data_IF_303542324743
#
_entry.id   IF_303542324743
#
_cell.length_a   1.000
_cell.length_b   1.000
_cell.length_c   1.000
_cell.angle_alpha   90.00
_cell.angle_beta   90.00
_cell.angle_gamma   90.00
#
_symmetry.space_group_name_H-M   'P 1'
#
loop_
_entity.id
_entity.type
_entity.pdbx_description
1 polymer ?
#
# COMPACT_ATOMS: atom_id res chain seq x y z
N UNK A 1 5.34 -13.02 7.79
CA UNK A 1 6.03 -14.37 8.83
C UNK A 1 5.64 -13.83 10.12
N UNK A 2 5.70 -12.17 10.10
CA UNK A 2 4.95 -11.75 12.28
C UNK A 2 3.46 -12.28 12.70
N UNK A 3 2.96 -12.07 11.38
CA UNK A 3 1.09 -12.58 12.22
C UNK A 3 0.93 -14.38 12.96
N UNK A 4 2.23 -15.03 11.98
CA UNK A 4 1.99 -16.58 12.36
C UNK A 4 2.61 -16.72 13.49
N UNK A 5 3.49 -16.00 13.54
CA UNK A 5 4.23 -15.94 15.08
C UNK A 5 3.53 -15.41 16.08
N UNK A 6 2.72 -14.63 16.19
CA UNK A 6 1.55 -13.82 16.78
C UNK A 6 0.66 -14.80 17.11
N UNK A 7 0.38 -14.88 16.18
CA UNK A 7 -1.12 -16.38 16.30
C UNK A 7 -0.66 -17.39 17.59
N UNK A 8 1.05 -17.89 17.00
CA UNK A 8 1.16 -18.97 18.34
C UNK A 8 1.52 -18.42 19.68
N UNK A 9 1.82 -17.16 19.26
CA UNK A 9 2.06 -16.68 20.73
C UNK A 9 0.67 -16.48 21.39
N UNK A 10 -0.03 -16.02 21.13
CA UNK A 10 -1.82 -15.75 21.25
C UNK A 10 -2.07 -17.31 21.72
N UNK A 11 -1.99 -18.11 21.25
CA UNK A 11 -2.68 -19.73 21.26
C UNK A 11 -2.33 -19.96 22.89
N UNK A 12 -0.35 -20.19 22.91
CA UNK A 12 0.36 -20.37 23.91
C UNK A 12 0.01 -19.65 25.03
N UNK A 13 -0.41 -18.26 25.03
CA UNK A 13 -0.47 -17.32 26.06
C UNK A 13 -2.04 -17.71 26.61
N UNK A 14 -3.14 -17.89 25.99
CA UNK A 14 -4.49 -18.31 26.08
C UNK A 14 -4.61 -19.87 26.81
N UNK A 15 -3.99 -20.34 26.35
CA UNK A 15 -3.46 -21.68 27.42
C UNK A 15 -3.26 -21.55 28.74
N UNK A 16 -2.09 -20.58 28.83
CA UNK A 16 -1.67 -20.13 30.20
C UNK A 16 -2.09 -19.39 30.93
N UNK A 17 -3.66 -18.77 30.51
CA UNK A 17 -4.23 -18.41 31.29
C UNK A 17 -5.64 -19.26 31.72
N UNK A 18 -5.65 -19.70 30.86
CA UNK A 18 -7.28 -20.82 30.49
C UNK A 18 -6.96 -22.04 31.38
N UNK A 19 -5.75 -22.58 31.02
CA UNK A 19 -5.64 -23.78 31.61
C UNK A 19 -3.49 -24.22 32.04
N UNK A 20 -3.36 -23.27 32.92
CA UNK A 20 -2.52 -22.99 33.83
C UNK A 20 -1.75 -24.22 34.36
N UNK A 21 -2.63 -25.48 34.39
CA UNK A 21 -1.67 -26.81 35.14
C UNK A 21 -1.92 -27.92 33.38
N UNK A 22 -2.35 -27.37 32.54
CA UNK A 22 -1.59 -27.75 31.15
C UNK A 22 -1.05 -27.22 30.55
N UNK A 23 -0.37 -26.02 30.74
CA UNK A 23 0.88 -25.03 30.18
C UNK A 23 1.74 -25.76 31.29
N UNK A 24 1.76 -25.70 32.59
CA UNK A 24 2.67 -26.42 33.82
C UNK A 24 3.36 -27.62 32.85
N UNK A 25 2.09 -28.46 33.03
CA UNK A 25 2.47 -29.79 32.53
C UNK A 25 3.22 -30.15 30.90
N UNK A 26 2.43 -29.17 29.80
CA UNK A 26 3.60 -28.79 28.97
C UNK A 26 5.05 -28.09 28.68
N UNK A 27 5.35 -27.72 29.76
CA UNK A 27 6.54 -27.16 29.74
C UNK A 27 7.55 -27.91 30.86
N UNK A 28 7.12 -28.44 32.10
CA UNK A 28 7.63 -28.93 32.95
C UNK A 28 7.11 -30.18 33.42
N UNK A 29 5.59 -30.32 33.84
CA UNK A 29 5.72 -31.34 34.08
C UNK A 29 5.30 -32.66 33.88
N UNK A 30 5.77 -32.86 32.59
CA UNK A 30 5.73 -34.04 32.02
C UNK A 30 7.10 -34.59 32.17
N UNK A 31 8.28 -34.31 32.84
CA UNK A 31 9.40 -34.14 33.17
C UNK A 31 10.07 -35.18 34.51
N UNK A 32 8.27 -34.42 35.31
CA UNK A 32 8.69 -34.99 37.07
C UNK A 32 7.22 -35.79 37.25
N UNK A 33 7.76 -37.00 37.77
CA UNK A 33 7.03 -37.74 38.43
C UNK A 33 5.76 -37.78 39.57
N UNK A 34 4.77 -37.86 39.28
CA UNK A 34 3.47 -38.03 40.40
C UNK A 34 3.97 -36.44 41.28
N UNK A 35 4.41 -35.14 40.90
CA UNK A 35 4.48 -33.90 40.91
C UNK A 35 2.83 -33.19 40.36
N UNK A 36 2.85 -32.38 41.33
CA UNK A 36 1.29 -31.18 41.56
C UNK A 36 2.41 -29.82 41.26
N UNK A 37 2.05 -29.06 40.50
CA UNK A 37 2.26 -27.59 40.29
C UNK A 37 2.17 -27.03 41.68
N UNK A 38 2.99 -26.24 42.26
CA UNK A 38 2.37 -25.37 43.43
C UNK A 38 1.46 -24.26 42.65
N UNK A 39 0.48 -23.70 43.58
CA UNK A 39 -0.16 -22.47 43.68
C UNK A 39 0.77 -21.35 43.33
N UNK A 40 2.36 -20.97 43.25
CA UNK A 40 3.10 -19.90 43.06
C UNK A 40 3.15 -20.06 41.34
N UNK A 41 3.57 -21.57 40.52
CA UNK A 41 3.68 -22.18 39.68
C UNK A 41 2.44 -21.73 38.54
N UNK A 42 1.57 -22.16 39.41
CA UNK A 42 0.38 -21.96 38.70
C UNK A 42 -0.12 -20.36 38.08
N UNK A 43 0.06 -19.59 39.20
CA UNK A 43 0.23 -17.99 39.54
C UNK A 43 1.14 -17.46 38.18
N UNK A 44 2.34 -18.13 38.28
CA UNK A 44 3.65 -17.90 37.28
C UNK A 44 3.20 -17.80 35.95
N UNK A 45 2.31 -19.45 35.26
CA UNK A 45 1.55 -19.64 34.31
C UNK A 45 0.79 -18.43 33.88
N UNK A 46 -0.28 -18.45 34.36
CA UNK A 46 -1.23 -17.28 34.41
C UNK A 46 -0.90 -16.20 34.00
N UNK A 47 0.18 -15.47 34.84
CA UNK A 47 0.82 -14.01 34.33
C UNK A 47 1.67 -14.22 33.16
N UNK A 48 2.45 -14.49 33.01
CA UNK A 48 3.29 -15.45 31.77
C UNK A 48 2.32 -15.54 30.55
N UNK A 49 1.45 -15.90 30.22
CA UNK A 49 0.07 -16.44 29.68
C UNK A 49 -0.61 -15.10 29.34
N UNK A 50 -0.81 -13.92 30.49
CA UNK A 50 -1.31 -12.86 29.85
C UNK A 50 -0.28 -11.88 29.18
N UNK A 51 0.95 -11.48 29.59
CA UNK A 51 2.03 -11.21 29.15
C UNK A 51 1.85 -11.41 27.27
N UNK A 52 2.40 -13.12 27.27
CA UNK A 52 2.21 -13.56 25.77
C UNK A 52 0.76 -13.42 24.77
N UNK A 53 -0.24 -13.75 25.40
CA UNK A 53 -1.68 -12.96 25.36
C UNK A 53 -1.48 -11.76 24.44
N UNK A 54 -1.25 -10.45 25.01
CA UNK A 54 -1.30 -9.31 24.83
C UNK A 54 -0.15 -9.03 23.68
N UNK A 55 0.78 -9.61 24.12
CA UNK A 55 2.07 -9.40 22.92
C UNK A 55 1.78 -10.05 21.59
N UNK A 56 0.64 -11.29 21.41
CA UNK A 56 0.87 -12.27 20.71
C UNK A 56 -0.29 -11.33 19.67
N UNK A 57 -1.50 -10.65 20.41
CA UNK A 57 -2.27 -9.75 20.06
C UNK A 57 -2.11 -8.76 19.40
N UNK A 58 -1.13 -7.90 19.86
CA UNK A 58 -0.32 -6.62 19.46
C UNK A 58 0.31 -7.34 18.31
N UNK A 59 1.10 -8.29 18.20
CA UNK A 59 1.59 -8.83 16.66
C UNK A 59 1.05 -9.42 15.95
N UNK A 60 -0.07 -9.81 16.05
CA UNK A 60 -1.45 -9.77 15.03
C UNK A 60 -1.85 -8.67 14.70
N UNK A 61 -2.66 -7.42 15.27
CA UNK A 61 -2.96 -6.50 15.01
C UNK A 61 -2.03 -5.37 13.97
N UNK A 62 -0.88 -5.62 14.46
CA UNK A 62 0.21 -4.75 14.30
C UNK A 62 1.14 -5.41 12.69
N UNK A 63 0.64 -6.48 12.56
CA UNK A 63 0.21 -7.38 10.94
C UNK A 63 -0.60 -6.76 10.37
N UNK A 64 -1.67 -7.17 10.97
CA UNK A 64 -2.77 -5.90 10.10
C UNK A 64 -2.70 -4.22 10.05
N UNK A 65 -2.11 -3.88 10.90
CA UNK A 65 -2.20 -2.24 10.79
C UNK A 65 -1.52 -1.77 9.72
N UNK A 66 -0.79 -2.60 8.50
CA UNK A 66 0.01 -2.24 7.42
C UNK A 66 -1.14 -2.24 6.46
N UNK A 67 -2.28 -2.44 6.82
CA UNK A 67 -4.09 -2.66 6.00
C UNK A 67 -4.17 -1.11 6.50
N UNK A 68 -4.22 -0.34 7.53
CA UNK A 68 -4.91 0.56 8.04
C UNK A 68 -4.10 1.90 8.68
N UNK A 69 -2.85 1.50 8.27
CA UNK A 69 -1.88 2.91 7.86
C UNK A 69 -2.02 2.97 6.71
N UNK A 70 -2.68 4.32 6.22
CA UNK A 70 -2.99 4.81 4.82
C UNK A 70 -1.62 4.61 4.12
N UNK A 71 -1.60 3.45 3.20
CA UNK A 71 -0.27 2.89 2.76
C UNK A 71 0.88 3.83 1.36
N UNK A 72 1.97 3.31 1.48
CA UNK A 72 2.59 4.19 0.82
C UNK A 72 2.12 4.95 -0.85
N UNK A 73 0.79 4.43 -0.72
CA UNK A 73 -0.04 5.04 -1.85
C UNK A 73 -0.80 5.98 -2.08
N UNK A 74 -1.57 6.30 -0.20
CA UNK A 74 -2.17 7.41 0.46
C UNK A 74 -1.03 8.97 0.57
N UNK A 75 0.32 7.77 0.81
CA UNK A 75 1.10 9.16 1.36
C UNK A 75 1.54 9.51 -0.04
N UNK A 76 1.98 8.62 -1.06
CA UNK A 76 2.59 9.36 -2.31
C UNK A 76 0.81 9.82 -3.44
N UNK A 77 -0.20 9.98 -3.08
CA UNK A 77 -1.32 10.59 -3.55
C UNK A 77 -0.87 12.02 -2.97
N UNK A 78 -1.15 12.00 -1.97
CA UNK A 78 -1.08 13.17 -1.21
C UNK A 78 0.06 14.26 -1.44
N UNK A 79 1.62 13.50 -1.67
CA UNK A 79 2.72 14.51 -2.27
C UNK A 79 2.60 14.57 -3.96
N UNK A 80 1.63 13.59 -4.81
CA UNK A 80 2.02 14.12 -6.04
C UNK A 80 1.28 15.36 -6.28
N UNK A 81 -0.83 15.14 -5.54
CA UNK A 81 -1.29 16.52 -5.05
C UNK A 81 -0.30 17.58 -5.18
N UNK A 82 -0.31 17.41 -3.73
CA UNK A 82 0.84 18.59 -3.31
C UNK A 82 1.77 19.27 -4.65
N UNK A 83 2.52 18.34 -5.19
CA UNK A 83 3.55 18.60 -6.16
C UNK A 83 2.62 19.02 -7.34
N UNK A 84 1.27 18.78 -7.63
CA UNK A 84 0.59 19.59 -8.82
C UNK A 84 -0.34 21.19 -8.59
N UNK A 85 -0.15 21.43 -6.80
CA UNK A 85 -0.81 22.35 -6.61
C UNK A 85 0.50 23.67 -6.42
N UNK A 86 1.70 23.10 -5.84
CA UNK A 86 2.61 23.89 -5.32
C UNK A 86 3.51 24.20 -6.83
N UNK A 87 4.01 23.13 -7.22
CA UNK A 87 5.08 22.32 -8.12
C UNK A 87 4.37 23.02 -9.79
N UNK A 88 5.08 23.91 -10.25
CA UNK A 88 5.34 24.25 -11.86
C UNK A 88 5.88 22.59 -12.26
N UNK A 89 4.71 21.74 -12.62
CA UNK A 89 5.30 21.01 -13.90
C UNK A 89 5.60 21.58 -15.45
N UNK A 90 7.08 21.24 -15.24
CA UNK A 90 8.15 21.95 -16.29
C UNK A 90 6.98 21.21 -17.25
N UNK A 91 7.15 19.61 -17.77
CA UNK A 91 7.09 19.44 -19.21
C UNK A 91 5.65 18.06 -18.89
N UNK A 92 4.94 18.41 -19.78
CA UNK A 92 3.70 16.65 -20.01
C UNK A 92 4.13 16.47 -21.37
N UNK A 93 4.63 15.12 -22.12
CA UNK A 93 5.07 14.63 -22.69
C UNK A 93 4.31 13.44 -23.28
N UNK A 94 4.21 13.35 -24.51
CA UNK A 94 3.51 11.47 -24.64
C UNK A 94 4.47 11.29 -25.99
N UNK A 95 4.65 9.95 -25.97
CA UNK A 95 5.22 8.76 -27.23
C UNK A 95 6.70 8.49 -26.67
N UNK A 96 7.08 7.39 -27.12
CA UNK A 96 8.58 7.35 -26.93
C UNK A 96 10.02 7.58 -28.13
N UNK A 97 9.50 7.71 -29.20
CA UNK A 97 10.64 8.03 -30.20
C UNK A 97 10.12 9.47 -30.57
N UNK A 98 9.47 10.12 -31.21
CA UNK A 98 8.62 10.70 -31.24
C UNK A 98 7.55 11.74 -29.84
N UNK A 99 8.51 12.42 -29.38
CA UNK A 99 8.22 13.04 -28.00
C UNK A 99 7.09 14.31 -28.31
N UNK A 100 5.79 13.98 -28.31
CA UNK A 100 5.09 14.90 -28.36
C UNK A 100 5.01 15.86 -26.99
N UNK A 101 5.68 16.96 -27.32
CA UNK A 101 5.59 17.77 -25.67
C UNK A 101 4.03 18.63 -25.68
N UNK A 102 3.47 19.07 -24.66
CA UNK A 102 2.60 19.76 -24.24
C UNK A 102 2.87 20.83 -24.45
N UNK A 103 1.63 22.27 -25.17
CA UNK A 103 2.13 23.50 -24.91
C UNK A 103 2.04 23.93 -23.68
N UNK A 104 2.35 25.54 -23.15
CA UNK A 104 2.04 25.84 -21.87
C UNK A 104 0.36 25.86 -21.46
N UNK A 105 -0.54 26.36 -22.52
CA UNK A 105 -2.02 26.19 -22.39
C UNK A 105 -2.46 24.50 -21.86
N UNK A 106 -2.10 23.92 -23.03
CA UNK A 106 -2.19 22.79 -22.78
C UNK A 106 -1.81 21.81 -21.63
N UNK A 107 -0.67 22.35 -21.17
CA UNK A 107 -0.09 21.55 -19.96
C UNK A 107 -0.82 21.88 -18.47
N UNK A 108 -1.48 23.32 -18.44
CA UNK A 108 -2.00 24.45 -17.53
C UNK A 108 -3.48 23.31 -17.50
N UNK A 109 -4.40 23.23 -19.04
CA UNK A 109 -5.45 22.16 -18.89
C UNK A 109 -5.50 20.85 -18.35
N UNK A 110 -4.64 20.61 -18.86
CA UNK A 110 -4.74 18.67 -18.15
C UNK A 110 -3.92 19.07 -16.77
N UNK A 111 -3.12 19.59 -16.01
CA UNK A 111 -2.59 19.54 -14.90
C UNK A 111 -3.91 20.15 -13.70
N UNK A 112 -5.12 20.99 -14.18
CA UNK A 112 -6.17 21.50 -13.25
C UNK A 112 -7.08 20.20 -13.35
N UNK A 113 -7.26 19.54 -15.12
CA UNK A 113 -7.73 17.98 -14.82
C UNK A 113 -7.63 17.15 -14.23
N UNK A 114 -6.28 16.82 -14.00
CA UNK A 114 -5.86 15.94 -13.04
C UNK A 114 -5.98 16.24 -11.33
N UNK A 115 -6.12 17.44 -11.15
CA UNK A 115 -6.26 18.05 -9.70
C UNK A 115 -7.46 17.90 -9.42
N UNK A 116 -8.63 17.65 -10.18
CA UNK A 116 -10.03 17.55 -9.56
C UNK A 116 -10.53 16.45 -9.78
N UNK A 117 -9.55 15.32 -10.58
CA UNK A 117 -9.55 14.23 -10.82
C UNK A 117 -9.29 13.18 -9.33
N UNK A 118 -9.82 11.79 -9.15
CA UNK A 118 -10.01 11.04 -7.84
C UNK A 118 -8.80 10.72 -8.68
N UNK A 119 -7.74 10.00 -7.95
CA UNK A 119 -6.93 8.80 -8.04
C UNK A 119 -6.99 7.69 -7.59
N UNK A 120 -7.44 6.46 -8.11
CA UNK A 120 -7.53 5.37 -7.86
C UNK A 120 -6.47 4.35 -7.70
N UNK A 121 -5.91 3.50 -6.53
CA UNK A 121 -4.74 2.72 -6.74
C UNK A 121 -5.49 1.69 -7.40
N UNK A 122 -4.51 0.53 -8.41
CA UNK A 122 -5.40 -0.16 -8.49
C UNK A 122 -3.63 -1.24 -8.88
N UNK A 123 -3.60 -2.67 -9.00
CA UNK A 123 -2.36 -3.19 -9.42
C UNK A 123 -2.11 -3.87 -10.26
N UNK A 124 -0.71 -3.62 -11.04
CA UNK A 124 -0.77 -3.28 -12.64
C UNK A 124 -0.70 -4.86 -13.17
N UNK A 125 -0.74 -6.01 -12.39
CA UNK A 125 -0.67 -7.45 -12.55
C UNK A 125 0.36 -7.75 -13.68
N UNK A 126 -0.15 -8.48 -14.80
CA UNK A 126 0.81 -8.82 -15.76
C UNK A 126 0.59 -8.91 -17.38
N UNK A 127 -0.62 -7.88 -17.16
CA UNK A 127 -0.92 -7.37 -18.97
C UNK A 127 -0.38 -6.29 -19.24
N UNK A 128 0.17 -6.35 -20.59
CA UNK A 128 1.09 -5.39 -21.24
C UNK A 128 0.77 -5.06 -22.08
N UNK A 129 -0.98 -4.25 -22.39
CA UNK A 129 -1.20 -3.47 -23.42
C UNK A 129 -1.84 -1.79 -23.08
N UNK A 130 -1.31 -1.12 -23.87
CA UNK A 130 -1.58 0.21 -23.46
C UNK A 130 -1.24 0.96 -25.16
N UNK A 131 -2.15 2.12 -25.14
CA UNK A 131 -2.32 2.65 -26.08
C UNK A 131 -1.36 3.93 -26.55
N UNK A 132 -0.27 3.97 -25.05
CA UNK A 132 0.72 5.49 -25.58
C UNK A 132 0.72 5.32 -24.34
N UNK A 133 2.12 5.55 -24.33
CA UNK A 133 2.91 6.48 -23.05
C UNK A 133 3.40 7.62 -22.95
N UNK A 134 3.64 8.11 -21.54
CA UNK A 134 3.90 9.79 -21.57
C UNK A 134 4.55 10.31 -20.28
N UNK A 135 5.19 11.18 -19.81
CA UNK A 135 5.78 11.57 -18.42
C UNK A 135 5.20 12.58 -18.09
N UNK A 136 4.72 13.27 -16.63
CA UNK A 136 4.53 14.48 -15.94
C UNK A 136 6.43 14.44 -15.29
N UNK A 137 6.97 15.62 -15.96
CA UNK A 137 7.96 16.14 -14.99
C UNK A 137 7.94 17.43 -14.29
N UNK A 138 8.46 17.60 -13.32
CA UNK A 138 8.87 18.63 -12.46
C UNK A 138 9.44 19.25 -12.49
N UNK A 139 9.56 20.92 -11.73
CA UNK A 139 10.79 21.53 -12.08
C UNK A 139 12.11 20.60 -10.73
N UNK A 140 11.30 19.90 -9.55
CA UNK A 140 12.43 19.34 -8.48
C UNK A 140 12.77 18.28 -9.53
N UNK A 141 12.89 17.99 -10.68
CA UNK A 141 13.52 16.83 -11.40
C UNK A 141 12.36 15.38 -11.18
N UNK A 142 11.64 15.42 -10.04
CA UNK A 142 10.57 14.40 -9.64
C UNK A 142 9.79 14.01 -11.32
N UNK A 143 9.53 12.93 -11.52
CA UNK A 143 8.86 12.52 -13.28
C UNK A 143 8.32 11.11 -12.60
N UNK A 144 6.77 11.19 -12.96
CA UNK A 144 5.78 10.23 -13.03
C UNK A 144 5.14 9.59 -14.29
N UNK A 145 5.75 8.61 -14.55
CA UNK A 145 5.32 7.83 -16.28
C UNK A 145 3.69 7.65 -16.04
N UNK A 146 3.10 8.32 -17.22
CA UNK A 146 1.84 7.87 -17.99
C UNK A 146 1.69 6.71 -18.69
N UNK A 147 0.51 6.18 -18.49
CA UNK A 147 0.25 4.93 -19.53
C UNK A 147 -1.30 5.58 -20.02
N UNK A 148 -1.49 5.03 -21.26
CA UNK A 148 -2.65 6.00 -21.54
C UNK A 148 -3.59 4.00 -22.16
N UNK A 149 -4.51 4.21 -21.46
CA UNK A 149 -5.49 3.23 -21.63
C UNK A 149 -4.87 1.62 -21.58
N UNK A 150 -4.18 1.70 -20.14
CA UNK A 150 -3.68 0.73 -20.52
C UNK A 150 -4.58 -0.95 -19.26
N UNK A 151 -3.92 -1.84 -18.48
CA UNK A 151 -4.43 -2.58 -17.39
C UNK A 151 -6.49 -1.72 -16.55
N UNK A 152 -5.63 -0.50 -16.71
CA UNK A 152 -7.07 0.41 -15.74
C UNK A 152 -8.49 0.67 -17.12
N UNK A 153 -7.74 0.67 -17.98
CA UNK A 153 -8.54 0.77 -19.34
C UNK A 153 -8.95 2.94 -18.92
N UNK A 154 -8.07 3.21 -18.45
CA UNK A 154 -8.30 4.23 -18.20
C UNK A 154 -6.39 5.64 -18.35
N UNK A 155 -6.72 6.94 -17.78
CA UNK A 155 -4.93 7.13 -17.86
C UNK A 155 -4.77 6.78 -16.75
N UNK A 156 -3.11 6.15 -16.82
CA UNK A 156 -2.49 5.54 -15.35
C UNK A 156 -1.40 6.54 -15.19
N UNK A 157 -1.00 6.72 -13.72
CA UNK A 157 0.31 6.96 -13.11
C UNK A 157 0.91 5.75 -12.81
N UNK A 158 2.48 6.14 -13.00
CA UNK A 158 2.77 4.68 -12.55
C UNK A 158 4.00 5.42 -11.84
N UNK A 159 4.51 5.46 -10.77
CA UNK A 159 5.32 5.99 -9.67
C UNK A 159 6.30 4.88 -9.40
N UNK A 160 7.51 5.16 -9.48
CA UNK A 160 8.69 4.70 -8.83
C UNK A 160 8.76 4.14 -7.66
N UNK A 161 7.72 4.75 -6.89
CA UNK A 161 7.59 4.82 -5.34
C UNK A 161 7.20 3.94 -4.34
N UNK A 162 5.82 3.00 -5.05
CA UNK A 162 4.71 2.59 -4.90
C UNK A 162 4.23 1.35 -5.55
N UNK A 163 3.96 -0.02 -4.87
CA UNK A 163 3.52 -1.27 -5.70
C UNK A 163 3.11 -0.99 -6.65
N UNK A 164 1.31 -0.33 -6.11
CA UNK A 164 0.63 0.45 -7.04
C UNK A 164 0.47 1.36 -8.27
N UNK A 165 -0.03 1.18 -9.02
CA UNK A 165 -0.21 2.46 -10.17
C UNK A 165 -1.37 3.23 -9.60
N UNK A 166 -1.53 3.93 -10.51
CA UNK A 166 -2.79 4.88 -9.89
C UNK A 166 -3.62 5.42 -11.57
N UNK A 167 -5.28 5.20 -11.26
CA UNK A 167 -5.90 5.60 -12.31
C UNK A 167 -6.34 6.47 -12.00
N UNK A 168 -6.34 7.74 -12.95
CA UNK A 168 -6.99 9.27 -12.93
C UNK A 168 -8.48 8.80 -13.19
N UNK A 169 -9.54 9.07 -12.34
CA UNK A 169 -10.70 8.48 -13.03
C UNK A 169 -11.41 10.40 -13.33
N UNK A 170 -11.13 10.77 -14.79
CA UNK A 170 -11.60 11.76 -15.36
C UNK A 170 -11.81 11.65 -16.81
N UNK A 171 -13.45 11.39 -16.80
CA UNK A 171 -13.72 11.17 -18.43
C UNK A 171 -13.60 12.51 -19.51
N UNK A 172 -13.16 13.73 -18.73
CA UNK A 172 -12.80 15.38 -18.85
C UNK A 172 -11.34 14.94 -19.92
N UNK A 173 -10.61 14.23 -19.40
CA UNK A 173 -9.10 13.89 -19.09
C UNK A 173 -8.85 12.64 -20.46
N UNK A 174 -9.83 11.97 -20.11
CA UNK A 174 -9.69 10.54 -21.12
C UNK A 174 -10.28 11.42 -22.51
N UNK A 175 -11.10 12.11 -22.96
CA UNK A 175 -11.79 12.74 -23.74
C UNK A 175 -11.03 13.79 -24.47
N UNK A 176 -9.81 14.31 -23.63
CA UNK A 176 -8.62 15.37 -23.89
C UNK A 176 -7.79 14.87 -24.66
N UNK A 177 -6.92 13.43 -23.83
CA UNK A 177 -5.95 12.58 -24.04
C UNK A 177 -6.17 12.21 -25.52
N UNK A 178 -7.62 11.55 -25.84
CA UNK A 178 -8.00 11.06 -27.42
C UNK A 178 -7.73 12.45 -28.24
N UNK A 179 -8.53 13.55 -27.92
CA UNK A 179 -8.44 14.36 -29.46
C UNK A 179 -6.97 14.90 -29.92
N UNK A 180 -6.22 15.22 -28.46
CA UNK A 180 -5.05 15.96 -28.48
C UNK A 180 -3.51 15.57 -28.54
N UNK A 181 -4.01 13.75 -28.35
CA UNK A 181 -2.79 13.28 -28.25
C UNK A 181 -2.51 11.98 -29.18
N UNK A 182 -3.85 11.00 -29.25
CA UNK A 182 -3.87 9.80 -29.94
C UNK A 182 -4.03 10.24 -31.55
N UNK A 183 -5.24 11.19 -31.24
CA UNK A 183 -5.36 11.46 -32.99
C UNK A 183 -4.50 12.64 -33.73
N UNK A 184 -3.30 13.34 -32.58
CA UNK A 184 -2.60 14.41 -33.73
C UNK A 184 -2.42 13.47 -34.89
N UNK A 185 -2.44 14.20 -36.00
CA UNK A 185 -2.20 13.43 -37.45
C UNK A 185 -0.94 14.29 -37.31
#
# INVERSE_FOLDING_TARGET
>A
MNGLFGFILLVIGILGVASPYSAWYLSIGWKIKDAEPSDAALAMHRTVGVIASLAGFILIVSSCASMFTGGSDAKWEKKFQQRLETGVVSEISFGMIDKLSLTVEERNEVVELIKEARLEPFDTGSIYGASGSGSISFEDGYQVELVLFGNSHGIELHPNETENAFRIESNELESWIRTHVLNRE
#
